data_IF_764311633463
#
_entry.id   IF_764311633463
#
_cell.length_a   1.000
_cell.length_b   1.000
_cell.length_c   1.000
_cell.angle_alpha   90.00
_cell.angle_beta   90.00
_cell.angle_gamma   90.00
#
_symmetry.space_group_name_H-M   'P 1'
#
loop_
_entity.id
_entity.type
_entity.pdbx_description
1 polymer ?
#
# COMPACT_ATOMS: atom_id res chain seq x y z
N UNK A 1 2.36 12.22 -19.24
CA UNK A 1 2.66 11.50 -18.42
C UNK A 1 2.91 11.94 -17.06
N UNK A 2 1.87 11.30 -16.23
CA UNK A 2 2.08 11.95 -14.71
C UNK A 2 2.98 10.49 -13.83
N UNK A 3 3.55 11.40 -13.33
CA UNK A 3 4.56 10.27 -11.79
C UNK A 3 4.18 10.83 -10.58
N UNK A 4 3.42 9.84 -10.04
CA UNK A 4 3.72 9.90 -8.67
C UNK A 4 4.63 9.85 -7.74
N UNK A 5 5.05 10.45 -6.55
CA UNK A 5 6.01 9.84 -5.25
C UNK A 5 5.07 9.87 -4.09
N UNK A 6 5.22 8.74 -3.44
CA UNK A 6 4.64 8.81 -1.87
C UNK A 6 4.58 7.32 -1.20
N UNK A 7 3.80 7.08 -0.19
CA UNK A 7 4.09 6.44 0.79
C UNK A 7 2.72 5.36 0.16
N UNK A 8 3.45 3.91 -0.21
CA UNK A 8 2.76 2.60 -0.57
C UNK A 8 2.82 1.70 0.66
N UNK A 9 1.30 1.16 0.85
CA UNK A 9 1.68 0.23 1.69
C UNK A 9 0.15 -0.71 1.07
N UNK A 10 0.04 -2.05 1.69
CA UNK A 10 -0.67 -3.26 1.41
C UNK A 10 -1.77 -3.35 2.32
N UNK A 11 -3.23 -2.50 1.82
CA UNK A 11 -4.31 -2.82 2.22
C UNK A 11 -4.91 -4.05 2.55
N UNK A 12 -4.97 -4.88 3.52
CA UNK A 12 -5.91 -6.43 3.68
C UNK A 12 -7.65 -6.30 4.22
N UNK A 13 -8.09 -7.35 3.54
CA UNK A 13 -9.36 -7.37 4.50
C UNK A 13 -9.33 -8.78 4.77
N UNK A 14 -9.50 -9.11 6.12
CA UNK A 14 -10.25 -10.27 6.16
C UNK A 14 -11.32 -10.24 6.70
N UNK A 15 -12.53 -11.18 5.98
CA UNK A 15 -13.87 -10.78 6.07
C UNK A 15 -14.55 -12.54 6.48
N UNK A 16 -15.34 -12.60 8.20
CA UNK A 16 -15.70 -13.90 8.16
C UNK A 16 -17.10 -13.47 9.05
N UNK A 17 -17.01 -15.10 9.73
CA UNK A 17 -18.53 -14.86 10.43
C UNK A 17 -17.66 -14.76 11.60
N UNK A 18 -18.59 -13.96 12.87
CA UNK A 18 -17.98 -13.67 14.35
C UNK A 18 -19.60 -14.29 15.08
N UNK A 19 -20.03 -15.27 15.15
CA UNK A 19 -20.77 -15.85 16.03
C UNK A 19 -20.67 -16.61 17.21
N UNK A 20 -19.10 -16.23 17.72
CA UNK A 20 -18.86 -17.35 19.18
C UNK A 20 -18.09 -16.00 19.96
N UNK A 21 -17.88 -16.35 21.55
CA UNK A 21 -16.74 -15.74 21.95
C UNK A 21 -15.64 -16.82 22.45
N UNK A 22 -14.45 -16.40 22.29
CA UNK A 22 -13.76 -17.20 22.68
C UNK A 22 -13.28 -17.96 23.94
N UNK A 23 -13.37 -19.57 23.89
CA UNK A 23 -13.52 -20.01 25.63
C UNK A 23 -11.96 -19.60 26.30
N UNK A 24 -10.92 -18.90 25.95
CA UNK A 24 -9.70 -18.59 26.26
C UNK A 24 -9.61 -17.27 26.59
N UNK A 25 -10.25 -16.60 26.16
CA UNK A 25 -10.27 -14.97 26.67
C UNK A 25 -11.97 -14.20 26.10
N UNK A 26 -12.68 -13.29 26.78
CA UNK A 26 -13.52 -12.14 26.38
C UNK A 26 -13.44 -11.90 25.37
N UNK A 27 -13.36 -12.28 23.82
CA UNK A 27 -12.53 -12.26 22.42
C UNK A 27 -13.37 -12.60 21.52
N UNK A 28 -13.88 -12.16 20.47
CA UNK A 28 -14.63 -12.57 19.53
C UNK A 28 -13.88 -13.23 18.71
N UNK A 29 -14.23 -14.55 18.12
CA UNK A 29 -13.80 -15.10 17.29
C UNK A 29 -13.92 -15.28 15.87
N UNK A 30 -13.39 -14.33 14.70
CA UNK A 30 -13.47 -14.45 13.71
C UNK A 30 -13.22 -15.57 12.58
N UNK A 31 -13.88 -15.87 12.07
CA UNK A 31 -13.92 -17.87 11.23
C UNK A 31 -13.68 -16.98 9.88
N UNK A 32 -12.33 -16.77 9.50
CA UNK A 32 -11.99 -16.08 7.82
C UNK A 32 -12.76 -16.96 6.76
N UNK A 33 -13.75 -16.70 5.70
CA UNK A 33 -14.11 -16.53 5.10
C UNK A 33 -13.43 -16.65 3.02
N UNK A 34 -12.97 -14.88 3.35
CA UNK A 34 -12.14 -14.60 2.40
C UNK A 34 -11.14 -13.35 2.91
N UNK A 35 -10.25 -13.34 1.90
CA UNK A 35 -9.36 -12.39 1.96
C UNK A 35 -8.65 -12.00 0.99
N UNK A 36 -8.78 -10.08 1.06
CA UNK A 36 -8.40 -9.36 -0.03
C UNK A 36 -7.24 -8.61 -0.47
N UNK A 37 -6.70 -7.95 -1.02
CA UNK A 37 -5.61 -7.63 -0.85
C UNK A 37 -5.79 -6.12 -2.06
N UNK A 38 -5.29 -4.70 -1.65
CA UNK A 38 -5.62 -3.94 -2.49
C UNK A 38 -4.21 -3.05 -2.20
N UNK A 39 -3.78 -2.11 -3.22
CA UNK A 39 -3.04 -1.34 -3.03
C UNK A 39 -3.29 0.04 -2.08
N UNK A 40 -3.06 0.62 -1.30
CA UNK A 40 -3.34 1.75 -0.56
C UNK A 40 -1.99 3.03 -0.95
N UNK A 41 -2.54 4.20 -0.23
CA UNK A 41 -1.32 5.44 -0.46
C UNK A 41 -1.50 5.59 -1.79
N UNK A 42 0.00 6.04 -2.10
CA UNK A 42 0.57 6.33 -3.43
C UNK A 42 -0.13 5.02 -4.84
N UNK A 43 -0.18 4.17 -4.20
CA UNK A 43 -0.34 3.03 -4.97
C UNK A 43 -1.88 2.83 -5.43
N UNK A 44 -2.45 3.08 -4.72
CA UNK A 44 -4.26 3.32 -4.93
C UNK A 44 -4.78 4.82 -6.09
N UNK A 45 -3.49 5.41 -5.83
CA UNK A 45 -3.51 7.03 -6.66
C UNK A 45 -3.00 6.46 -8.24
N UNK A 46 -1.83 5.65 -8.14
CA UNK A 46 -1.88 5.15 -9.36
C UNK A 46 -2.85 4.27 -10.10
N UNK A 47 -3.04 3.57 -8.96
CA UNK A 47 -4.49 2.61 -9.82
C UNK A 47 -5.57 3.06 -10.28
N UNK A 48 -6.74 4.32 -9.60
CA UNK A 48 -7.06 5.07 -9.93
C UNK A 48 -7.05 6.02 -11.38
N UNK A 49 -6.05 6.73 -11.27
CA UNK A 49 -5.07 7.27 -12.52
C UNK A 49 -5.04 6.43 -13.87
N UNK A 50 -4.43 5.12 -13.53
CA UNK A 50 -4.74 4.28 -14.79
C UNK A 50 -5.99 3.53 -15.28
N UNK A 51 -6.93 3.71 -13.90
CA UNK A 51 -7.96 3.49 -14.72
C UNK A 51 -8.83 4.17 -15.41
N UNK A 52 -8.35 5.44 -15.08
CA UNK A 52 -8.91 6.84 -16.37
C UNK A 52 -8.14 6.68 -17.66
N UNK A 53 -7.64 5.89 -17.87
CA UNK A 53 -6.49 5.88 -19.06
C UNK A 53 -5.57 6.49 -18.89
N UNK A 54 -4.96 7.08 -18.10
CA UNK A 54 -2.97 8.34 -17.65
C UNK A 54 -2.50 7.21 -18.07
N UNK A 55 -1.22 7.34 -18.76
CA UNK A 55 -0.05 6.89 -18.48
C UNK A 55 0.82 7.64 -17.29
N UNK A 56 1.03 6.59 -16.10
CA UNK A 56 1.09 7.00 -14.66
C UNK A 56 2.32 6.33 -14.39
N UNK A 57 2.95 7.10 -13.48
CA UNK A 57 3.97 5.93 -13.25
C UNK A 57 4.24 6.27 -11.69
N UNK A 58 4.54 4.88 -10.44
CA UNK A 58 4.63 5.30 -9.36
C UNK A 58 6.23 5.12 -9.11
N UNK A 59 6.32 5.95 -7.94
CA UNK A 59 7.95 5.99 -7.39
C UNK A 59 7.07 5.75 -5.69
N UNK A 60 7.77 4.91 -4.94
CA UNK A 60 7.91 4.19 -3.54
C UNK A 60 8.52 3.19 -3.20
N UNK A 61 8.61 2.81 -1.68
CA UNK A 61 9.40 1.95 -1.11
C UNK A 61 8.74 0.74 -0.75
N UNK A 62 9.03 -0.63 -0.35
CA UNK A 62 8.30 -1.24 0.11
C UNK A 62 9.66 -2.18 0.28
N UNK A 63 9.35 -3.09 1.68
CA UNK A 63 10.21 -4.22 2.54
C UNK A 63 10.72 -5.45 1.15
N UNK A 64 11.38 -5.98 1.23
CA UNK A 64 11.68 -7.69 0.44
C UNK A 64 10.43 -8.52 1.69
N UNK A 65 9.42 -8.41 1.68
CA UNK A 65 8.45 -9.47 2.22
C UNK A 65 7.14 -9.47 1.44
N UNK A 66 6.50 -10.57 1.47
CA UNK A 66 5.58 -10.99 1.33
C UNK A 66 4.21 -10.02 0.89
N UNK A 67 4.29 -8.92 1.83
CA UNK A 67 3.82 -7.84 1.60
C UNK A 67 3.76 -6.87 0.54
N UNK A 68 5.73 -6.62 0.73
CA UNK A 68 6.50 -6.23 -0.54
C UNK A 68 6.03 -6.23 -1.77
N UNK A 69 5.92 -8.24 -2.11
CA UNK A 69 5.76 -9.01 -3.20
C UNK A 69 4.67 -8.78 -4.01
N UNK A 70 3.43 -8.63 -2.97
CA UNK A 70 1.93 -8.99 -3.20
C UNK A 70 1.72 -7.71 -3.91
N UNK A 71 2.42 -6.10 -3.28
CA UNK A 71 1.88 -4.71 -3.70
C UNK A 71 2.44 -5.19 -5.31
N UNK A 72 4.11 -5.17 -5.61
CA UNK A 72 4.36 -5.56 -6.89
C UNK A 72 3.42 -6.37 -7.61
N UNK A 73 3.01 -7.47 -7.62
CA UNK A 73 1.99 -8.50 -7.84
C UNK A 73 0.58 -7.34 -8.45
N UNK A 74 0.18 -7.06 -7.47
CA UNK A 74 -0.88 -6.21 -8.02
C UNK A 74 -0.54 -5.03 -8.82
N UNK A 75 0.90 -4.43 -9.09
CA UNK A 75 0.94 -3.31 -9.77
C UNK A 75 0.87 -3.91 -11.16
N UNK A 76 1.76 -4.66 -11.07
CA UNK A 76 1.98 -5.71 -12.29
C UNK A 76 0.84 -6.51 -13.41
N UNK A 77 -0.59 -6.64 -12.41
CA UNK A 77 -1.42 -7.17 -12.92
C UNK A 77 -2.43 -6.11 -13.49
N UNK A 78 -2.12 -4.53 -12.49
CA UNK A 78 -2.80 -3.47 -13.37
C UNK A 78 -2.10 -2.81 -14.14
N UNK A 79 -1.34 -3.52 -14.95
CA UNK A 79 -0.32 -2.55 -15.97
C UNK A 79 0.38 -1.13 -15.00
N UNK A 80 0.20 -1.31 -14.42
CA UNK A 80 0.87 0.20 -13.37
C UNK A 80 2.55 0.28 -13.73
N UNK A 81 3.18 1.03 -14.70
CA UNK A 81 4.40 1.42 -14.62
C UNK A 81 4.92 2.11 -13.45
N UNK A 82 6.21 1.33 -12.75
CA UNK A 82 6.52 1.63 -11.55
C UNK A 82 7.89 1.60 -11.04
N UNK A 83 8.41 2.26 -10.52
CA UNK A 83 9.89 2.43 -9.76
C UNK A 83 9.62 2.38 -8.29
N UNK A 84 9.47 0.76 -7.90
CA UNK A 84 9.19 0.48 -6.47
C UNK A 84 10.64 0.01 -6.14
N UNK A 85 11.22 1.15 -4.98
CA UNK A 85 12.03 0.50 -4.41
C UNK A 85 12.20 -0.39 -2.75
N UNK A 86 12.61 -1.70 -3.30
CA UNK A 86 12.22 -2.96 -2.28
C UNK A 86 14.11 -3.03 -1.51
N UNK A 87 13.96 -1.68 -0.46
CA UNK A 87 14.75 -1.36 0.63
C UNK A 87 14.48 -0.62 1.72
N UNK A 88 13.04 -0.77 1.52
CA UNK A 88 12.27 -0.40 3.39
C UNK A 88 12.77 -1.55 3.98
N UNK A 89 12.72 -1.59 5.16
CA UNK A 89 13.06 -2.60 6.47
C UNK A 89 12.16 -3.26 6.46
N UNK A 90 10.86 -2.67 6.53
CA UNK A 90 9.28 -3.51 6.53
C UNK A 90 8.03 -2.72 5.51
N UNK A 91 7.52 -3.86 5.18
CA UNK A 91 6.27 -3.24 4.07
C UNK A 91 5.21 -2.60 4.92
N UNK A 92 4.88 -1.32 4.79
CA UNK A 92 3.66 -0.44 5.54
C UNK A 92 2.35 -1.61 5.16
N UNK A 93 1.74 -2.37 6.01
CA UNK A 93 0.16 -3.07 6.20
C UNK A 93 -0.62 -2.10 6.85
N UNK A 94 -2.06 -2.31 6.06
CA UNK A 94 -3.04 -2.18 6.79
C UNK A 94 -4.21 -3.27 7.19
N UNK A 95 -4.45 -4.36 8.01
CA UNK A 95 -5.12 -5.28 7.85
C UNK A 95 -6.27 -5.23 8.74
N UNK A 96 -7.59 -4.98 7.53
CA UNK A 96 -9.05 -4.87 8.35
C UNK A 96 -9.70 -6.25 9.03
N UNK A 97 -10.07 -6.67 9.76
CA UNK A 97 -10.88 -7.38 10.08
C UNK A 97 -12.47 -7.14 10.21
N UNK A 98 -13.51 -7.72 9.58
CA UNK A 98 -14.65 -7.31 9.21
C UNK A 98 -15.65 -8.25 9.42
N UNK A 99 -16.47 -8.68 10.15
CA UNK A 99 -17.31 -9.55 10.36
C UNK A 99 -18.53 -9.70 9.31
N UNK A 100 -19.71 -10.12 9.52
CA UNK A 100 -20.60 -10.48 8.81
C UNK A 100 -21.46 -8.62 8.92
N UNK A 101 -22.31 -8.72 7.74
CA UNK A 101 -22.41 -7.33 7.62
C UNK A 101 -21.52 -5.77 7.25
N UNK A 102 -20.39 -6.32 7.40
CA UNK A 102 -19.24 -5.27 6.88
C UNK A 102 -19.01 -4.46 8.43
N UNK A 103 -19.11 -4.97 9.60
CA UNK A 103 -18.67 -4.46 10.24
C UNK A 103 -17.45 -4.60 10.71
N UNK A 104 -16.64 -3.43 11.19
CA UNK A 104 -14.99 -3.48 11.63
C UNK A 104 -14.73 -4.12 12.57
N UNK A 105 -14.24 -4.52 12.98
CA UNK A 105 -14.08 -5.78 14.62
C UNK A 105 -12.42 -4.73 14.78
N UNK A 106 -11.96 -4.77 14.00
CA UNK A 106 -10.06 -4.69 14.72
C UNK A 106 -9.43 -4.25 12.93
N UNK A 107 -8.20 -3.54 13.89
CA UNK A 107 -7.20 -2.82 13.00
C UNK A 107 -6.02 -3.24 13.14
N UNK A 108 -4.88 -3.75 12.27
CA UNK A 108 -3.74 -4.15 12.70
C UNK A 108 -2.84 -3.63 11.27
N UNK A 109 -2.01 -2.45 12.11
CA UNK A 109 -1.25 -2.18 11.17
C UNK A 109 0.35 -1.91 11.48
N UNK A 110 1.05 -2.79 10.70
CA UNK A 110 2.73 -2.74 10.79
C UNK A 110 3.22 -1.70 9.77
N UNK A 111 3.82 -0.98 10.61
CA UNK A 111 4.15 0.38 10.05
C UNK A 111 5.94 0.51 10.59
N UNK A 112 6.66 0.97 9.62
CA UNK A 112 8.24 1.55 10.10
C UNK A 112 8.23 2.57 9.25
N UNK A 113 8.91 4.05 9.51
CA UNK A 113 9.36 4.71 8.47
C UNK A 113 10.13 4.85 7.51
N UNK A 114 9.89 5.10 6.35
CA UNK A 114 10.85 4.86 5.62
C UNK A 114 11.97 6.33 5.74
N UNK A 115 13.36 5.38 5.36
CA UNK A 115 14.49 6.82 5.39
C UNK A 115 15.67 6.79 4.65
N UNK A 116 15.47 6.43 3.69
CA UNK A 116 16.10 6.80 2.77
C UNK A 116 15.86 7.21 1.45
N UNK A 117 16.55 8.24 0.62
CA UNK A 117 16.45 8.84 -0.55
C UNK A 117 16.51 8.05 -1.61
N UNK A 118 16.39 6.92 -1.77
CA UNK A 118 16.33 5.82 -3.19
C UNK A 118 14.92 6.50 -3.75
N UNK A 119 14.03 6.38 -3.41
CA UNK A 119 13.06 7.06 -3.97
C UNK A 119 12.87 7.77 -4.46
N UNK A 120 13.12 9.13 -3.83
CA UNK A 120 13.41 10.94 -4.63
C UNK A 120 14.81 10.82 -5.84
N UNK A 121 15.50 9.66 -5.42
CA UNK A 121 16.77 9.55 -6.64
C UNK A 121 16.15 9.28 -7.92
N UNK A 122 15.57 8.08 -7.53
CA UNK A 122 14.68 7.68 -9.04
C UNK A 122 13.90 8.13 -9.36
N UNK A 123 13.23 9.33 -8.61
CA UNK A 123 12.14 10.33 -9.56
C UNK A 123 13.22 11.50 -10.29
N UNK A 124 14.07 12.09 -9.69
CA UNK A 124 14.82 12.91 -10.14
C UNK A 124 15.68 12.35 -10.99
N UNK A 125 15.95 11.40 -11.53
CA UNK A 125 16.51 10.67 -12.50
C UNK A 125 15.63 11.11 -14.06
N UNK A 126 14.21 10.19 -13.74
CA UNK A 126 13.32 9.99 -14.49
C UNK A 126 12.36 11.42 -14.62
N UNK A 127 12.46 12.65 -14.11
CA UNK A 127 11.87 13.91 -14.24
C UNK A 127 11.70 14.24 -15.71
N UNK A 128 12.83 14.23 -16.75
CA UNK A 128 12.45 14.66 -18.07
C UNK A 128 11.12 14.04 -19.28
N UNK A 129 10.70 14.51 -19.52
CA UNK A 129 9.33 14.56 -19.99
C UNK A 129 8.33 14.48 -18.97
N UNK A 130 8.42 14.84 -18.06
CA UNK A 130 7.14 14.53 -16.85
C UNK A 130 6.21 15.79 -17.14
N UNK A 131 4.95 15.85 -17.21
CA UNK A 131 3.80 16.87 -17.14
C UNK A 131 3.48 17.46 -15.66
N UNK A 132 3.46 16.89 -14.71
CA UNK A 132 2.98 16.53 -13.58
C UNK A 132 3.39 15.66 -12.45
N UNK A 133 3.66 16.09 -11.23
CA UNK A 133 4.02 14.93 -10.33
C UNK A 133 3.09 15.50 -9.68
N UNK A 134 2.88 14.24 -9.10
CA UNK A 134 1.86 13.67 -7.73
C UNK A 134 2.32 13.51 -6.70
N UNK A 135 2.78 14.26 -5.06
CA UNK A 135 2.58 14.09 -4.00
C UNK A 135 1.64 13.33 -3.40
N UNK A 136 1.96 11.71 -2.40
CA UNK A 136 1.26 11.08 -1.75
C UNK A 136 1.80 10.91 -0.80
N UNK A 137 1.74 11.85 0.24
CA UNK A 137 1.81 11.80 2.05
C UNK A 137 1.14 11.30 2.89
N UNK A 138 1.35 10.04 3.05
CA UNK A 138 0.83 9.49 4.76
C UNK A 138 1.58 9.54 5.79
N UNK A 139 2.89 10.34 5.94
CA UNK A 139 3.93 10.79 6.89
C UNK A 139 4.80 8.78 7.13
N UNK A 140 4.78 8.41 6.45
CA UNK A 140 5.67 7.11 6.59
C UNK A 140 6.92 6.85 6.09
N UNK A 141 7.50 8.05 5.19
CA UNK A 141 8.48 8.24 5.24
C UNK A 141 9.17 8.38 3.88
N UNK A 142 8.47 8.36 3.07
CA UNK A 142 9.30 8.62 1.62
C UNK A 142 9.33 9.89 1.17
N UNK A 143 8.29 10.74 1.75
CA UNK A 143 8.46 12.07 1.50
C UNK A 143 9.35 12.32 2.87
N UNK A 144 10.47 13.24 2.92
CA UNK A 144 11.19 14.01 3.75
C UNK A 144 10.78 15.52 4.01
N UNK A 145 11.35 15.82 4.72
CA UNK A 145 11.11 17.06 5.18
C UNK A 145 12.38 18.81 4.49
N UNK A 146 13.22 17.87 3.62
CA UNK A 146 14.12 18.65 2.89
C UNK A 146 14.20 17.75 1.18
N UNK A 147 12.92 17.39 1.03
CA UNK A 147 12.69 16.86 -0.74
C UNK A 147 11.95 17.67 -1.39
#
# INVERSE_FOLDING_TARGET
MIKIIGDVMLDSWIEGDCDRVSPEAPVIVLKEKTKDFNVGGAGNLALNLSNLGTDTWLYGAVGKDIAGHKIIEILLQNNISSRVCQDAEMTTTKTRMVGQNGQHLLRVDKELSYTKSTVEDELLKDLVDTDIVLISDYNKGVIQKDT
#
